data_IF_993462724747
#
_entry.id   IF_993462724747
#
_cell.length_a   1.000
_cell.length_b   1.000
_cell.length_c   1.000
_cell.angle_alpha   90.00
_cell.angle_beta   90.00
_cell.angle_gamma   90.00
#
_symmetry.space_group_name_H-M   'P 1'
#
loop_
_entity.id
_entity.type
_entity.pdbx_description
1 polymer ?
#
# COMPACT_ATOMS: atom_id res chain seq x y z
N UNK A 1 -8.59 -23.43 -11.58
CA UNK A 1 -8.86 -23.69 -12.52
C UNK A 1 -9.79 -22.81 -12.89
N UNK A 2 -11.00 -22.36 -11.98
CA UNK A 2 -11.82 -21.26 -12.12
C UNK A 2 -11.75 -19.52 -12.57
N UNK A 3 -10.67 -19.62 -11.92
CA UNK A 3 -9.82 -18.10 -11.65
C UNK A 3 -9.03 -17.99 -13.29
N UNK A 4 -8.75 -19.02 -13.79
CA UNK A 4 -8.11 -18.92 -14.83
C UNK A 4 -8.66 -19.36 -15.97
N UNK A 5 -10.37 -19.73 -16.40
CA UNK A 5 -11.06 -20.20 -17.10
C UNK A 5 -11.62 -18.09 -17.11
N UNK A 6 -12.07 -17.85 -15.81
CA UNK A 6 -12.45 -16.70 -15.90
C UNK A 6 -11.61 -15.36 -17.02
N UNK A 7 -10.37 -16.03 -16.54
CA UNK A 7 -9.22 -14.70 -17.23
C UNK A 7 -9.38 -15.04 -18.37
N UNK A 8 -9.72 -16.12 -19.17
CA UNK A 8 -9.65 -16.58 -20.55
C UNK A 8 -11.49 -16.19 -20.95
N UNK A 9 -12.05 -15.88 -20.37
CA UNK A 9 -13.69 -15.35 -20.77
C UNK A 9 -13.57 -13.36 -21.67
N UNK A 10 -12.29 -12.94 -20.73
CA UNK A 10 -12.21 -11.92 -21.37
C UNK A 10 -12.81 -10.67 -20.88
N UNK A 11 -13.14 -9.60 -21.17
CA UNK A 11 -14.04 -8.33 -20.29
C UNK A 11 -15.08 -8.86 -19.44
N UNK A 12 -15.69 -9.66 -19.56
CA UNK A 12 -16.82 -10.44 -18.44
C UNK A 12 -16.02 -11.18 -17.68
N UNK A 13 -14.88 -11.79 -17.75
CA UNK A 13 -14.38 -12.06 -16.26
C UNK A 13 -13.59 -11.56 -15.85
N UNK A 14 -13.14 -10.17 -16.04
CA UNK A 14 -12.18 -9.17 -15.53
C UNK A 14 -13.60 -8.42 -14.61
N UNK A 15 -14.48 -8.53 -15.02
CA UNK A 15 -15.81 -7.72 -14.19
C UNK A 15 -16.03 -8.59 -12.90
N UNK A 16 -16.02 -9.73 -13.31
CA UNK A 16 -16.48 -10.87 -11.87
C UNK A 16 -14.97 -10.66 -11.26
N UNK A 17 -14.35 -10.65 -11.51
CA UNK A 17 -12.94 -10.53 -10.78
C UNK A 17 -12.88 -9.32 -9.72
N UNK A 18 -13.16 -8.09 -10.50
CA UNK A 18 -13.27 -7.23 -9.70
C UNK A 18 -14.58 -7.05 -8.72
N UNK A 19 -15.39 -7.41 -8.84
CA UNK A 19 -16.75 -7.76 -7.95
C UNK A 19 -15.65 -9.08 -6.90
N UNK A 20 -15.44 -10.01 -6.94
CA UNK A 20 -14.85 -10.95 -5.46
C UNK A 20 -13.85 -10.08 -5.24
N UNK A 21 -12.98 -8.79 -5.67
CA UNK A 21 -11.75 -8.18 -5.30
C UNK A 21 -12.68 -7.29 -3.89
N UNK A 22 -13.56 -6.61 -4.20
CA UNK A 22 -14.50 -5.77 -4.24
C UNK A 22 -15.17 -6.46 -3.01
N UNK A 23 -15.66 -7.68 -2.38
CA UNK A 23 -15.99 -8.34 -1.21
C UNK A 23 -14.61 -8.58 -0.48
N UNK A 24 -13.98 -8.95 -0.74
CA UNK A 24 -12.73 -9.16 -0.25
C UNK A 24 -12.35 -8.14 0.65
N UNK A 25 -12.11 -6.77 -0.46
CA UNK A 25 -11.44 -5.76 0.16
C UNK A 25 -12.58 -4.73 1.32
N UNK A 26 -14.01 -5.23 1.45
CA UNK A 26 -14.15 -4.51 2.31
C UNK A 26 -14.81 -5.85 3.57
N UNK A 27 -14.59 -7.01 3.45
CA UNK A 27 -14.52 -7.86 4.60
C UNK A 27 -12.74 -7.58 5.48
N UNK A 28 -11.53 -7.22 4.54
CA UNK A 28 -11.17 -6.87 4.84
C UNK A 28 -10.73 -5.69 6.30
N UNK A 29 -11.41 -4.59 5.45
CA UNK A 29 -12.00 -3.36 6.13
C UNK A 29 -12.24 -3.40 7.03
N UNK A 30 -13.61 -4.15 7.71
CA UNK A 30 -14.05 -4.82 8.66
C UNK A 30 -13.07 -5.57 9.37
N UNK A 31 -12.65 -6.17 9.20
CA UNK A 31 -11.58 -6.81 10.23
C UNK A 31 -10.41 -5.96 11.04
N UNK A 32 -9.72 -5.02 9.82
CA UNK A 32 -8.95 -3.97 10.33
C UNK A 32 -9.47 -2.71 10.68
N UNK A 33 -10.66 -2.24 10.41
CA UNK A 33 -11.46 -1.35 11.35
C UNK A 33 -11.59 -2.26 12.90
N UNK A 34 -12.14 -3.06 12.89
CA UNK A 34 -12.16 -3.70 13.93
C UNK A 34 -11.13 -3.65 14.83
N UNK A 35 -9.93 -4.47 14.43
CA UNK A 35 -8.67 -4.38 15.03
C UNK A 35 -8.13 -2.64 15.91
N UNK A 36 -8.69 -1.87 14.41
CA UNK A 36 -7.98 -0.09 15.45
C UNK A 36 -8.81 -0.02 16.35
N UNK A 37 -10.38 -0.08 16.19
CA UNK A 37 -11.76 0.17 17.28
C UNK A 37 -11.05 -0.35 18.38
N UNK A 38 -10.82 -1.93 18.51
CA UNK A 38 -10.17 -2.31 19.63
C UNK A 38 -8.80 -1.96 20.66
N UNK A 39 -8.18 -1.29 19.66
CA UNK A 39 -7.04 -1.14 20.23
C UNK A 39 -6.91 0.22 20.61
N UNK A 40 -7.69 1.08 20.00
CA UNK A 40 -8.06 2.62 20.97
C UNK A 40 -9.16 2.21 21.97
N UNK A 41 -10.05 1.36 22.28
CA UNK A 41 -10.66 1.29 23.07
C UNK A 41 -10.36 0.57 24.97
N UNK A 42 -9.22 -0.11 24.19
CA UNK A 42 -7.57 -0.23 25.59
C UNK A 42 -7.01 0.78 25.67
N UNK A 43 -6.82 1.69 25.04
CA UNK A 43 -6.34 3.19 25.19
C UNK A 43 -4.58 2.45 25.13
N UNK A 44 -4.57 1.79 23.97
CA UNK A 44 -3.15 1.30 23.58
C UNK A 44 -3.12 1.69 21.66
N UNK A 45 -3.70 2.57 20.82
CA UNK A 45 -3.54 3.01 19.72
C UNK A 45 -2.50 4.33 20.03
N UNK A 46 -2.47 4.99 20.54
CA UNK A 46 -1.64 6.23 20.71
C UNK A 46 -0.56 6.48 21.75
N UNK A 47 -0.04 5.97 21.81
CA UNK A 47 1.57 6.09 22.85
C UNK A 47 1.99 7.11 23.30
N UNK A 48 1.30 7.43 24.59
CA UNK A 48 1.67 9.00 25.30
C UNK A 48 0.13 9.28 25.35
N UNK A 49 -0.98 9.45 25.24
CA UNK A 49 -2.32 9.84 25.08
C UNK A 49 -2.89 8.96 25.86
N UNK A 50 -2.66 9.41 27.41
CA UNK A 50 -4.29 8.81 28.14
C UNK A 50 -5.86 9.52 28.21
N UNK A 51 -5.74 10.00 27.18
CA UNK A 51 -6.68 10.95 27.40
C UNK A 51 -8.41 9.96 26.75
N UNK A 52 -9.45 9.40 27.03
CA UNK A 52 -10.64 8.79 26.18
C UNK A 52 -10.51 9.19 24.90
N UNK A 53 -10.36 8.36 24.04
CA UNK A 53 -10.30 8.73 22.44
C UNK A 53 -11.74 8.31 22.43
N UNK A 54 -12.63 7.55 22.52
CA UNK A 54 -13.84 7.24 22.44
C UNK A 54 -14.52 7.59 23.68
N UNK A 55 -16.06 8.56 23.76
CA UNK A 55 -16.46 8.68 24.25
C UNK A 55 -17.53 7.94 25.32
N UNK A 56 -18.30 7.16 24.39
CA UNK A 56 -18.82 5.72 24.67
C UNK A 56 -18.30 4.64 24.26
N UNK A 57 -17.62 3.55 25.48
CA UNK A 57 -17.20 2.20 25.29
C UNK A 57 -18.38 1.13 25.40
N UNK A 58 -19.81 1.64 24.90
CA UNK A 58 -20.66 0.93 24.66
C UNK A 58 -20.69 -0.34 23.33
N UNK A 59 -20.76 -1.62 23.40
CA UNK A 59 -21.18 -2.36 22.16
C UNK A 59 -21.59 -1.89 21.06
N UNK A 60 -22.62 -1.10 21.48
CA UNK A 60 -23.22 -0.39 20.63
C UNK A 60 -22.24 0.80 19.54
N UNK A 61 -21.50 0.98 20.45
CA UNK A 61 -21.09 2.68 20.15
C UNK A 61 -19.65 2.51 19.23
N UNK A 62 -18.88 0.99 19.41
CA UNK A 62 -18.13 -0.10 18.69
C UNK A 62 -18.89 -0.10 17.07
N UNK A 63 -19.38 -0.75 17.32
CA UNK A 63 -19.78 -1.42 16.04
C UNK A 63 -20.49 -0.32 15.06
N UNK A 64 -20.87 1.39 15.85
CA UNK A 64 -21.20 2.22 14.96
C UNK A 64 -19.70 2.79 14.55
N UNK A 65 -18.73 2.89 15.23
CA UNK A 65 -17.33 3.27 14.41
C UNK A 65 -16.97 2.45 13.28
N UNK A 66 -16.81 1.25 13.95
CA UNK A 66 -16.51 0.23 12.77
C UNK A 66 -17.21 0.38 11.40
N UNK A 67 -18.49 0.44 11.52
CA UNK A 67 -19.20 0.64 10.38
C UNK A 67 -18.96 1.49 9.83
N UNK A 68 -18.75 3.16 10.41
CA UNK A 68 -18.58 4.30 9.72
C UNK A 68 -17.46 4.26 8.77
N UNK A 69 -16.23 3.23 9.35
CA UNK A 69 -15.11 3.56 9.31
C UNK A 69 -15.19 2.35 7.79
N UNK A 70 -15.46 1.62 7.97
CA UNK A 70 -15.65 0.66 6.62
C UNK A 70 -16.61 1.35 5.91
N UNK A 71 -17.48 2.31 5.65
CA UNK A 71 -18.37 2.96 4.96
C UNK A 71 -16.86 4.21 4.34
N UNK A 72 -16.14 4.47 5.03
CA UNK A 72 -15.49 5.67 4.64
C UNK A 72 -14.70 4.95 3.91
N UNK A 73 -14.00 3.82 4.33
CA UNK A 73 -12.89 3.18 3.09
C UNK A 73 -13.55 2.59 1.54
N UNK A 74 -15.40 1.91 2.11
CA UNK A 74 -15.42 1.72 0.64
C UNK A 74 -15.74 3.06 -0.06
N UNK A 75 -16.15 4.07 0.39
CA UNK A 75 -16.35 5.24 -0.79
C UNK A 75 -15.04 6.16 -1.00
N UNK A 76 -13.70 5.76 -0.41
CA UNK A 76 -12.42 6.22 -0.96
C UNK A 76 -12.25 4.90 -2.03
N UNK A 77 -12.62 3.80 -1.84
CA UNK A 77 -12.58 2.50 -3.06
C UNK A 77 -13.44 3.37 -4.16
N UNK A 78 -14.75 3.17 -3.57
CA UNK A 78 -15.67 3.80 -5.38
C UNK A 78 -14.73 5.09 -5.92
N UNK A 79 -14.29 6.31 -5.66
CA UNK A 79 -13.60 7.02 -5.77
C UNK A 79 -12.40 6.83 -6.56
N UNK A 80 -11.74 5.58 -6.15
CA UNK A 80 -10.78 4.97 -6.84
C UNK A 80 -11.03 4.52 -8.07
N UNK A 81 -12.42 3.79 -8.21
CA UNK A 81 -12.79 2.87 -9.52
C UNK A 81 -13.78 3.97 -10.13
N UNK A 82 -13.91 5.16 -9.74
CA UNK A 82 -13.71 6.67 -10.55
C UNK A 82 -13.28 7.62 -11.01
N UNK A 83 -12.00 7.60 -10.61
CA UNK A 83 -10.85 8.13 -10.90
C UNK A 83 -10.25 7.66 -12.69
N UNK A 84 -10.31 5.78 -12.05
CA UNK A 84 -9.89 5.12 -13.33
C UNK A 84 -10.98 4.94 -14.42
N UNK A 85 -12.06 5.11 -14.29
CA UNK A 85 -12.82 5.03 -15.31
C UNK A 85 -13.19 6.50 -16.29
N UNK A 86 -12.52 7.45 -15.59
CA UNK A 86 -12.30 9.21 -16.25
C UNK A 86 -10.90 9.10 -16.98
N UNK A 87 -10.33 7.69 -17.02
CA UNK A 87 -8.96 7.83 -17.42
C UNK A 87 -7.73 8.15 -17.19
N UNK A 88 -7.60 8.80 -15.84
CA UNK A 88 -6.29 9.44 -15.24
C UNK A 88 -6.03 8.01 -14.31
N UNK A 89 -5.15 7.19 -15.45
CA UNK A 89 -4.51 6.32 -14.82
C UNK A 89 -4.99 4.93 -13.68
N UNK A 90 -4.18 4.85 -12.56
CA UNK A 90 -4.71 4.08 -11.58
C UNK A 90 -5.12 4.69 -10.58
N UNK A 91 -6.11 5.27 -9.78
CA UNK A 91 -7.29 5.78 -9.52
C UNK A 91 -7.03 5.26 -8.25
N UNK A 92 -6.19 4.21 -7.69
CA UNK A 92 -6.32 3.84 -6.35
C UNK A 92 -4.73 4.41 -5.85
N UNK A 93 -3.58 4.07 -6.72
CA UNK A 93 -2.63 4.85 -7.03
C UNK A 93 -2.28 6.08 -6.40
N UNK A 94 -3.20 7.07 -7.31
CA UNK A 94 -3.00 8.48 -7.68
C UNK A 94 -4.34 8.96 -5.91
N UNK A 95 -5.00 8.24 -5.16
CA UNK A 95 -5.32 8.53 -4.22
C UNK A 95 -4.28 8.47 -2.98
N UNK A 96 -3.51 6.82 -2.73
CA UNK A 96 -2.48 7.28 -2.38
C UNK A 96 -1.38 8.16 -2.46
N UNK A 97 -0.97 8.35 -3.48
CA UNK A 97 -0.18 9.12 -3.78
C UNK A 97 -0.41 11.08 -3.52
N UNK A 98 -1.62 11.14 -3.20
CA UNK A 98 -2.50 12.34 -2.57
C UNK A 98 -2.48 12.32 -1.15
N UNK A 99 -2.42 11.07 -0.30
CA UNK A 99 -2.31 10.84 0.74
C UNK A 99 -1.47 10.92 1.13
N UNK A 100 -0.46 10.49 0.91
CA UNK A 100 1.15 10.94 1.17
C UNK A 100 1.96 12.00 0.96
N UNK A 101 1.43 12.58 -0.17
CA UNK A 101 1.74 13.63 -0.44
C UNK A 101 1.21 15.44 0.02
N UNK A 102 0.15 15.09 1.07
CA UNK A 102 -0.80 15.92 2.03
C UNK A 102 0.09 16.24 3.20
N UNK A 103 0.98 15.20 3.38
CA UNK A 103 2.12 14.85 4.37
C UNK A 103 2.67 16.21 4.77
N UNK A 104 3.64 15.98 3.31
CA UNK A 104 4.62 16.48 2.92
C UNK A 104 4.61 17.85 3.66
N UNK A 105 4.37 18.83 3.21
CA UNK A 105 4.32 20.23 3.94
C UNK A 105 4.02 20.05 5.35
N UNK A 106 3.12 19.33 6.26
CA UNK A 106 3.57 19.52 7.98
C UNK A 106 4.51 19.00 8.46
N UNK A 107 5.03 17.94 7.92
CA UNK A 107 6.39 17.39 8.16
C UNK A 107 7.51 18.60 7.97
N UNK A 108 7.30 18.74 6.82
CA UNK A 108 8.74 19.79 6.38
C UNK A 108 8.71 21.13 7.41
N UNK A 109 7.20 21.97 8.07
CA UNK A 109 7.27 22.49 8.88
C UNK A 109 7.53 22.16 10.06
N UNK A 110 7.33 21.55 10.44
CA UNK A 110 7.90 20.31 11.53
C UNK A 110 9.45 20.45 11.57
N UNK A 111 9.85 20.44 10.67
CA UNK A 111 11.18 20.19 10.33
C UNK A 111 12.04 21.72 10.37
N UNK A 112 11.63 22.69 10.07
CA UNK A 112 12.01 23.66 9.69
C UNK A 112 12.20 24.71 11.28
N UNK A 113 10.65 24.57 12.03
CA UNK A 113 10.68 25.26 13.22
C UNK A 113 11.80 24.12 13.96
N UNK A 114 11.74 22.86 14.55
CA UNK A 114 12.40 21.99 15.24
C UNK A 114 13.76 22.29 15.05
N UNK A 115 14.65 22.73 13.69
CA UNK A 115 15.74 22.40 13.49
C UNK A 115 16.56 23.90 13.04
N UNK A 116 15.53 24.30 12.01
CA UNK A 116 16.06 25.62 11.85
C UNK A 116 16.24 25.66 10.00
N UNK A 117 16.20 26.38 9.62
CA UNK A 117 16.29 26.58 8.22
C UNK A 117 17.27 26.38 7.06
N UNK A 118 18.55 25.65 7.82
CA UNK A 118 19.36 25.72 6.84
C UNK A 118 19.99 23.67 7.12
N UNK A 119 19.07 23.42 8.28
CA UNK A 119 19.13 22.04 8.21
C UNK A 119 17.88 21.67 7.19
N UNK A 120 16.93 22.45 7.52
CA UNK A 120 15.55 22.62 5.88
C UNK A 120 16.43 22.33 4.88
N UNK A 121 17.30 23.42 4.26
CA UNK A 121 17.48 23.33 3.14
C UNK A 121 18.09 22.24 2.33
N UNK A 122 19.23 21.19 3.55
CA UNK A 122 19.94 20.34 3.16
C UNK A 122 19.22 19.13 2.93
N UNK A 123 18.20 18.71 4.11
CA UNK A 123 17.56 18.25 3.63
C UNK A 123 16.51 18.39 2.32
N UNK A 124 16.09 19.45 1.79
CA UNK A 124 15.51 19.93 0.39
C UNK A 124 16.19 19.16 -0.77
N UNK A 125 17.90 19.31 -0.71
CA UNK A 125 18.65 18.77 -1.51
C UNK A 125 18.94 17.56 -1.74
N UNK A 126 18.64 16.94 -0.19
CA UNK A 126 18.97 15.55 -0.14
C UNK A 126 17.85 14.67 -0.91
N UNK A 127 16.23 15.38 -0.73
CA UNK A 127 15.38 15.09 -1.29
C UNK A 127 15.81 15.01 -2.47
N UNK A 128 15.63 16.42 -3.06
CA UNK A 128 15.76 15.84 -4.52
C UNK A 128 16.91 15.11 -5.15
N UNK A 129 17.52 15.00 -4.61
CA UNK A 129 19.11 13.65 -5.44
C UNK A 129 18.57 12.29 -5.36
N UNK A 130 17.58 12.05 -3.97
CA UNK A 130 17.01 10.81 -3.74
C UNK A 130 15.97 10.75 -5.10
N UNK A 131 15.30 11.82 -4.90
CA UNK A 131 13.95 11.35 -6.16
C UNK A 131 15.00 11.39 -7.52
N UNK A 132 15.74 12.45 -8.22
CA UNK A 132 16.53 12.14 -9.17
C UNK A 132 17.42 10.62 -9.22
N UNK A 133 17.98 9.95 -8.21
CA UNK A 133 17.96 9.00 -8.05
C UNK A 133 16.66 7.63 -8.81
N UNK A 134 15.93 7.82 -7.91
CA UNK A 134 14.82 7.07 -8.14
C UNK A 134 13.88 7.12 -9.54
N UNK A 135 14.06 8.42 -10.07
CA UNK A 135 13.52 8.24 -11.78
C UNK A 135 14.62 7.94 -12.34
N UNK A 136 16.00 8.04 -12.17
CA UNK A 136 17.48 7.41 -13.22
C UNK A 136 16.95 5.43 -12.77
N UNK A 137 16.81 5.05 -11.95
CA UNK A 137 16.57 3.05 -12.27
C UNK A 137 14.89 2.78 -12.72
N UNK A 138 14.10 4.15 -12.27
CA UNK A 138 12.94 3.23 -12.55
C UNK A 138 12.55 3.69 -14.02
N UNK A 139 13.28 4.67 -15.00
CA UNK A 139 13.34 4.93 -16.45
C UNK A 139 14.66 3.79 -16.72
N UNK A 140 15.10 3.39 -16.08
CA UNK A 140 15.88 2.03 -16.79
C UNK A 140 15.57 1.11 -17.27
N UNK A 141 15.25 0.55 -18.82
CA UNK A 141 14.82 -0.11 -19.34
C UNK A 141 15.91 -0.67 -20.14
N UNK A 142 16.07 -2.45 -19.94
CA UNK A 142 16.83 -3.10 -20.57
C UNK A 142 15.87 -3.65 -22.08
N UNK A 143 16.51 -3.50 -23.44
CA UNK A 143 15.82 -3.39 -24.62
C UNK A 143 16.66 -4.79 -24.66
N UNK A 144 15.49 -5.85 -25.32
CA UNK A 144 16.20 -7.10 -25.94
C UNK A 144 15.88 -7.32 -27.33
N UNK A 145 16.20 -7.40 -28.63
CA UNK A 145 15.93 -7.70 -29.98
C UNK A 145 14.73 -8.43 -30.16
N UNK A 146 13.87 -8.30 -30.88
CA UNK A 146 13.05 -9.43 -30.99
C UNK A 146 12.86 -9.62 -32.63
N UNK A 147 13.36 -10.60 -33.37
CA UNK A 147 13.22 -10.99 -34.62
C UNK A 147 11.57 -11.82 -34.76
N UNK A 148 10.91 -10.54 -35.07
CA UNK A 148 9.38 -11.86 -35.69
C UNK A 148 9.69 -12.69 -36.85
N UNK A 149 9.53 -14.00 -37.31
CA UNK A 149 9.45 -14.81 -37.96
C UNK A 149 8.40 -14.12 -38.99
N UNK A 150 9.34 -14.02 -40.18
CA UNK A 150 8.86 -13.36 -41.69
C UNK A 150 8.39 -14.43 -42.47
N UNK A 151 7.54 -14.17 -43.53
CA UNK A 151 7.20 -14.89 -44.34
C UNK A 151 7.97 -14.77 -45.74
N UNK A 152 8.21 -15.78 -46.18
CA UNK A 152 8.98 -15.37 -46.96
C UNK A 152 7.91 -15.47 -48.49
N UNK A 153 7.78 -14.57 -49.35
CA UNK A 153 7.21 -14.58 -50.38
C UNK A 153 7.97 -14.31 -51.52
N UNK A 154 7.93 -15.21 -52.47
CA UNK A 154 9.24 -15.09 -53.52
C UNK A 154 10.43 -15.02 -52.98
N UNK A 155 11.26 -14.49 -53.80
CA UNK A 155 13.26 -13.99 -53.36
C UNK A 155 13.59 -12.50 -53.02
N UNK A 156 12.32 -11.85 -52.45
CA UNK A 156 12.57 -10.87 -51.40
C UNK A 156 12.09 -11.08 -50.19
N UNK A 157 13.08 -11.04 -48.96
CA UNK A 157 12.74 -10.61 -47.70
C UNK A 157 12.11 -9.26 -47.73
N UNK A 158 10.55 -8.86 -47.91
CA UNK A 158 10.35 -7.76 -47.25
C UNK A 158 10.45 -7.52 -45.70
N UNK A 159 10.67 -6.39 -45.54
CA UNK A 159 9.99 -5.85 -44.14
C UNK A 159 11.24 -6.04 -42.43
N UNK A 160 12.20 -5.87 -42.58
CA UNK A 160 13.09 -6.00 -41.58
C UNK A 160 13.76 -5.08 -40.24
N UNK A 161 12.27 -4.78 -39.57
CA UNK A 161 13.01 -3.96 -38.60
C UNK A 161 12.73 -5.13 -37.76
N UNK A 162 14.45 -4.43 -36.74
CA UNK A 162 14.04 -5.29 -35.40
C UNK A 162 13.59 -4.57 -34.41
N UNK A 163 12.63 -5.47 -34.04
CA UNK A 163 11.57 -4.81 -32.79
C UNK A 163 12.18 -5.11 -31.43
N UNK A 164 12.17 -4.07 -30.42
CA UNK A 164 12.52 -4.87 -29.29
C UNK A 164 11.95 -4.60 -27.99
N UNK A 165 11.89 -6.02 -27.32
CA UNK A 165 10.96 -6.14 -26.16
C UNK A 165 11.62 -4.97 -25.26
N UNK A 166 11.37 -3.92 -24.63
CA UNK A 166 11.46 -3.34 -22.92
C UNK A 166 10.92 -3.70 -22.34
N UNK A 167 12.24 -4.13 -21.19
CA UNK A 167 11.84 -4.39 -20.23
C UNK A 167 12.33 -3.54 -19.02
N UNK A 168 11.65 -3.19 -18.35
CA UNK A 168 11.87 -2.14 -17.18
C UNK A 168 12.57 -2.93 -16.51
N UNK A 169 13.86 -2.28 -15.51
CA UNK A 169 14.68 -2.66 -14.56
C UNK A 169 13.97 -3.19 -12.98
N UNK A 170 12.81 -1.99 -13.05
CA UNK A 170 11.79 -2.64 -12.04
C UNK A 170 10.42 -3.08 -12.54
N UNK A 171 10.15 -4.37 -12.79
CA UNK A 171 8.99 -5.13 -13.15
C UNK A 171 7.98 -4.63 -12.33
N UNK A 172 8.85 -4.98 -10.95
CA UNK A 172 7.64 -5.33 -9.50
C UNK A 172 7.13 -4.29 -9.79
N UNK A 173 7.57 -2.94 -9.24
CA UNK A 173 7.17 -1.49 -9.02
C UNK A 173 7.22 -1.52 -7.87
N UNK A 174 5.94 -0.97 -6.77
CA UNK A 174 5.86 -0.12 -5.54
C UNK A 174 5.54 -1.71 -5.03
N UNK A 175 4.75 -2.45 -5.58
CA UNK A 175 3.93 -3.36 -4.70
C UNK A 175 4.62 -4.16 -3.97
N UNK A 176 5.34 -4.72 -4.21
CA UNK A 176 6.41 -5.45 -3.15
C UNK A 176 6.52 -4.70 -1.69
N UNK A 177 7.00 -3.18 -1.92
CA UNK A 177 7.56 -2.70 -0.88
C UNK A 177 6.26 -2.78 0.15
N UNK A 178 5.22 -2.14 -0.52
CA UNK A 178 3.76 -2.05 0.19
C UNK A 178 3.15 -3.56 0.66
N UNK A 179 3.57 -4.65 0.12
CA UNK A 179 3.35 -5.48 0.96
C UNK A 179 4.31 -6.11 1.48
N UNK A 180 5.52 -5.80 2.08
CA UNK A 180 6.30 -6.60 2.77
C UNK A 180 5.91 -5.22 4.41
N UNK A 181 5.94 -3.62 3.75
CA UNK A 181 4.84 -3.23 4.71
C UNK A 181 3.39 -3.53 5.42
N UNK A 182 3.12 -4.23 4.89
CA UNK A 182 1.47 -4.83 5.52
C UNK A 182 1.92 -6.24 6.05
N UNK A 183 2.56 -7.04 5.72
CA UNK A 183 2.77 -8.24 6.50
C UNK A 183 3.48 -7.94 7.77
N UNK A 184 5.01 -6.71 8.08
CA UNK A 184 5.56 -6.73 9.17
C UNK A 184 4.36 -6.06 9.90
N UNK A 185 3.07 -5.03 9.52
CA UNK A 185 2.09 -4.68 10.18
C UNK A 185 1.28 -5.51 10.81
N UNK A 186 0.93 -6.71 10.72
CA UNK A 186 0.40 -7.92 11.07
C UNK A 186 0.83 -8.67 12.28
N UNK A 187 1.91 -8.77 12.72
CA UNK A 187 2.38 -9.61 13.51
C UNK A 187 2.58 -8.45 15.02
N UNK A 188 2.33 -6.82 14.67
CA UNK A 188 2.07 -6.02 15.91
C UNK A 188 1.01 -5.69 15.70
N UNK A 189 0.01 -6.03 14.85
CA UNK A 189 -1.40 -5.50 15.51
C UNK A 189 -1.60 -6.94 16.17
N UNK A 190 -0.93 -7.70 16.14
CA UNK A 190 -1.72 -8.94 17.00
C UNK A 190 -0.79 -9.21 18.77
N UNK A 191 0.46 -8.91 18.17
CA UNK A 191 0.98 -8.39 19.31
C UNK A 191 0.43 -7.60 20.31
N UNK A 192 -0.29 -6.40 20.16
CA UNK A 192 -0.99 -5.18 20.93
C UNK A 192 -2.22 -5.69 20.99
N UNK A 193 -3.00 -7.03 20.22
CA UNK A 193 -4.32 -6.98 20.85
C UNK A 193 -4.22 -8.03 21.31
N UNK A 194 -3.03 -8.62 21.72
CA UNK A 194 -2.88 -10.35 22.65
C UNK A 194 -2.59 -9.35 23.96
N UNK A 195 -2.00 -8.29 24.08
CA UNK A 195 -1.53 -7.83 25.50
C UNK A 195 -0.32 -8.32 25.79
N UNK A 196 0.44 -8.42 24.65
CA UNK A 196 1.80 -9.20 24.90
C UNK A 196 2.85 -8.31 25.56
N UNK A 197 2.38 -6.77 25.61
CA UNK A 197 3.20 -6.00 26.23
C UNK A 197 2.95 -5.85 28.17
N UNK A 198 1.87 -6.51 28.61
CA UNK A 198 1.53 -6.35 29.77
C UNK A 198 0.99 -7.67 30.25
N UNK A 199 1.50 -9.00 29.74
CA UNK A 199 1.81 -10.35 30.62
C UNK A 199 2.90 -10.72 31.31
N UNK A 200 2.61 -11.02 32.60
CA UNK A 200 3.47 -11.34 33.05
C UNK A 200 4.45 -12.67 32.79
N UNK A 201 3.91 -13.79 31.57
CA UNK A 201 4.90 -14.94 30.97
C UNK A 201 4.43 -14.46 29.47
N UNK A 202 4.69 -13.70 28.85
CA UNK A 202 4.67 -14.25 27.25
C UNK A 202 4.86 -15.35 26.75
N UNK A 203 4.27 -16.07 26.23
CA UNK A 203 4.38 -17.25 25.13
C UNK A 203 5.40 -17.17 23.95
N UNK A 204 5.81 -18.23 24.00
CA UNK A 204 7.02 -18.23 23.03
C UNK A 204 7.21 -17.29 21.70
N UNK A 205 5.71 -17.91 20.92
CA UNK A 205 6.06 -16.67 19.38
C UNK A 205 5.66 -15.17 20.20
N UNK A 206 4.93 -14.98 20.99
CA UNK A 206 4.99 -13.34 21.74
C UNK A 206 6.52 -13.08 21.91
N UNK A 207 7.38 -13.70 22.54
CA UNK A 207 8.71 -13.58 22.25
C UNK A 207 9.05 -13.22 21.86
N UNK A 208 9.28 -13.87 20.35
CA UNK A 208 9.92 -14.02 19.31
C UNK A 208 9.49 -12.44 18.66
N UNK A 209 8.21 -12.19 18.32
CA UNK A 209 7.27 -11.17 17.70
C UNK A 209 7.99 -9.93 17.94
N UNK A 210 7.88 -9.84 19.65
CA UNK A 210 8.20 -8.55 20.85
C UNK A 210 9.64 -8.01 20.29
N UNK A 211 10.75 -9.24 20.02
CA UNK A 211 12.15 -9.04 20.49
C UNK A 211 13.07 -8.85 19.01
N UNK A 212 11.93 -9.69 18.02
CA UNK A 212 12.73 -9.68 16.26
C UNK A 212 12.02 -8.69 15.57
N UNK A 213 10.52 -8.02 15.69
CA UNK A 213 9.53 -7.78 14.84
C UNK A 213 9.49 -6.05 15.35
N UNK A 214 8.67 -5.85 16.71
CA UNK A 214 8.40 -5.16 17.47
C UNK A 214 9.37 -4.23 17.87
N UNK A 215 11.00 -4.48 18.41
CA UNK A 215 11.53 -3.77 18.90
C UNK A 215 12.74 -3.13 17.82
N UNK A 216 12.66 -2.01 17.58
CA UNK A 216 13.51 -1.28 16.61
C UNK A 216 15.00 -1.21 17.17
N UNK A 217 15.33 -1.42 18.53
CA UNK A 217 16.63 -1.70 19.07
C UNK A 217 17.32 -2.59 19.00
N UNK A 218 16.99 -3.91 18.27
CA UNK A 218 17.90 -4.81 17.84
C UNK A 218 17.81 -5.07 16.33
#
# INVERSE_FOLDING_TARGET
>A
PKFEELRKEGQSGQAKMTQYTRYLSIALAILQATGIVALASRGQLLQGCQEEIIADKSIFGLVIIVLVMTAGAALVMWFGEVITERGVGNGMSLLIFSGIASRLPSEGKAILDSRGGLIFAIICVAALAIIAGVVFVEQGQRRIPVQYAKRMVGRKMYGGSSTYLPLKVNQAGIIPVIFASSLLYLPNLIAQLTGATSSADPSWWQRIINEYLVNPNN
#
